data_IF_059191391945
#
_entry.id   IF_059191391945
#
_cell.length_a   1.000
_cell.length_b   1.000
_cell.length_c   1.000
_cell.angle_alpha   90.00
_cell.angle_beta   90.00
_cell.angle_gamma   90.00
#
_symmetry.space_group_name_H-M   'P 1'
#
loop_
_entity.id
_entity.type
_entity.pdbx_description
1 polymer ?
#
# COMPACT_ATOMS: atom_id res chain seq x y z
N UNK A 1 -3.98 -7.56 -14.08
CA UNK A 1 -4.30 -9.14 -13.39
C UNK A 1 -5.75 -8.75 -13.01
N UNK A 2 -6.58 -9.83 -13.45
CA UNK A 2 -8.42 -9.99 -12.58
C UNK A 2 -8.45 -10.48 -11.97
N UNK A 3 -7.71 -11.06 -11.16
CA UNK A 3 -8.25 -11.76 -9.53
C UNK A 3 -7.15 -11.93 -8.64
N UNK A 4 -6.77 -10.86 -8.06
CA UNK A 4 -5.69 -10.90 -7.28
C UNK A 4 -5.85 -11.37 -5.61
N UNK A 5 -6.79 -11.55 -5.53
CA UNK A 5 -7.38 -12.49 -4.06
C UNK A 5 -6.92 -13.87 -4.63
N UNK A 6 -6.66 -14.61 -5.84
CA UNK A 6 -5.96 -15.73 -5.75
C UNK A 6 -4.65 -16.39 -5.38
N UNK A 7 -3.81 -14.87 -5.46
CA UNK A 7 -2.66 -15.10 -4.90
C UNK A 7 -2.54 -15.17 -3.54
N UNK A 8 -1.70 -16.87 -3.12
CA UNK A 8 -1.84 -16.85 -1.86
C UNK A 8 -0.51 -17.03 -1.45
N UNK A 9 0.83 -16.70 -1.90
CA UNK A 9 1.96 -17.23 -1.41
C UNK A 9 2.60 -15.95 -2.08
N UNK A 10 3.82 -15.22 -1.69
CA UNK A 10 4.93 -14.30 -2.84
C UNK A 10 4.98 -13.58 -1.36
N UNK A 11 6.70 -13.39 -1.63
CA UNK A 11 6.97 -12.06 -1.02
C UNK A 11 7.42 -10.58 -1.30
N UNK A 12 7.60 -10.01 -0.82
CA UNK A 12 8.35 -8.32 -1.30
C UNK A 12 8.83 -8.44 -0.79
N UNK A 13 10.37 -7.52 -1.44
CA UNK A 13 11.08 -6.43 -0.96
C UNK A 13 10.94 -4.96 -0.64
N UNK A 14 10.75 -4.58 -2.12
CA UNK A 14 10.15 -3.33 -1.86
C UNK A 14 8.74 -3.36 -2.61
N UNK A 15 7.78 -2.20 -2.19
CA UNK A 15 6.50 -1.91 -2.98
C UNK A 15 6.66 -0.52 -3.13
N UNK A 16 5.85 -0.01 -4.33
CA UNK A 16 5.20 1.11 -4.41
C UNK A 16 3.65 0.80 -4.81
N UNK A 17 3.05 1.79 -3.88
CA UNK A 17 1.68 1.75 -3.58
C UNK A 17 1.30 3.48 -4.52
N UNK A 18 0.44 3.58 -5.51
CA UNK A 18 -0.16 4.31 -5.95
C UNK A 18 -1.68 4.24 -6.11
N UNK A 19 -2.20 5.64 -5.27
CA UNK A 19 -3.42 6.32 -5.81
C UNK A 19 -4.01 5.69 -4.54
N UNK A 20 -3.63 5.00 -3.10
CA UNK A 20 -4.12 4.33 -2.49
C UNK A 20 -5.70 5.16 -1.96
N UNK A 21 -5.42 6.04 -2.00
CA UNK A 21 -6.95 7.25 -1.53
C UNK A 21 -7.63 7.20 -2.79
N UNK A 22 -7.80 6.65 -3.46
CA UNK A 22 -8.99 6.51 -4.84
C UNK A 22 -9.95 5.24 -4.09
N UNK A 23 -9.32 4.50 -3.52
CA UNK A 23 -10.27 3.59 -3.38
C UNK A 23 -11.32 3.33 -1.80
N UNK A 24 -12.15 3.17 -1.74
CA UNK A 24 -12.86 3.31 -0.22
C UNK A 24 -11.76 3.03 0.59
N UNK A 25 -12.26 3.63 2.28
CA UNK A 25 -10.92 3.65 2.71
C UNK A 25 -11.24 2.46 3.77
N UNK A 26 -12.06 1.33 3.42
CA UNK A 26 -12.28 -0.05 4.07
C UNK A 26 -11.20 -0.96 2.69
N UNK A 27 -11.64 -0.95 1.76
CA UNK A 27 -10.98 -1.38 0.58
C UNK A 27 -9.35 -1.22 0.61
N UNK A 28 -8.93 -0.02 0.36
CA UNK A 28 -7.28 0.59 1.19
C UNK A 28 -6.98 -0.29 2.47
N UNK A 29 -7.64 0.30 3.39
CA UNK A 29 -7.07 -0.53 4.47
C UNK A 29 -7.05 -2.40 4.88
N UNK A 30 -8.02 -3.19 4.14
CA UNK A 30 -7.75 -4.42 3.81
C UNK A 30 -6.58 -4.60 2.93
N UNK A 31 -6.14 -3.52 1.73
CA UNK A 31 -5.06 -3.78 0.55
C UNK A 31 -4.05 -3.34 1.83
N UNK A 32 -4.18 -2.69 2.21
CA UNK A 32 -2.54 -2.47 2.87
C UNK A 32 -2.32 -3.46 4.06
N UNK A 33 -3.28 -4.06 4.43
CA UNK A 33 -2.92 -5.39 5.51
C UNK A 33 -2.39 -6.56 4.61
N UNK A 34 -2.89 -6.82 3.33
CA UNK A 34 -2.33 -7.73 2.71
C UNK A 34 -0.91 -7.09 2.09
N UNK A 35 -0.56 -6.40 1.73
CA UNK A 35 0.74 -5.47 1.60
C UNK A 35 1.58 -6.09 2.63
N UNK A 36 1.29 -5.26 3.46
CA UNK A 36 2.43 -5.74 5.02
C UNK A 36 2.92 -7.15 4.98
N UNK A 37 1.87 -7.84 5.21
CA UNK A 37 1.70 -9.01 5.33
C UNK A 37 2.69 -10.13 4.77
N UNK A 38 3.26 -9.19 3.27
CA UNK A 38 4.00 -9.44 2.01
C UNK A 38 5.01 -8.95 2.51
N UNK A 39 5.46 -7.76 3.05
CA UNK A 39 6.68 -7.53 3.26
C UNK A 39 7.74 -8.15 4.46
N UNK A 40 8.17 -9.63 3.69
CA UNK A 40 9.03 -10.69 4.67
C UNK A 40 9.79 -11.16 3.95
N UNK A 41 10.27 -10.75 3.18
CA UNK A 41 11.32 -10.96 2.10
C UNK A 41 12.80 -10.74 2.89
N UNK A 42 13.68 -11.77 3.58
CA UNK A 42 14.76 -11.03 4.07
C UNK A 42 16.22 -11.73 2.84
N UNK A 43 16.25 -11.04 2.92
CA UNK A 43 17.86 -11.18 2.31
C UNK A 43 19.01 -10.43 3.12
N UNK A 44 19.90 -10.66 3.35
CA UNK A 44 21.60 -10.18 3.76
C UNK A 44 21.41 -8.54 3.31
N UNK A 45 21.40 -7.32 4.09
CA UNK A 45 21.30 -6.04 3.24
C UNK A 45 20.35 -5.38 2.89
N UNK A 46 19.13 -6.13 2.70
CA UNK A 46 18.05 -5.67 1.88
C UNK A 46 16.72 -4.98 3.14
N UNK A 47 16.36 -3.91 2.79
CA UNK A 47 15.56 -3.27 3.79
C UNK A 47 14.02 -3.21 2.92
N UNK A 48 13.57 -4.16 3.84
CA UNK A 48 11.92 -3.65 3.44
C UNK A 48 11.34 -2.36 3.13
N UNK A 49 10.79 -1.96 2.14
CA UNK A 49 10.51 -0.55 2.13
C UNK A 49 8.83 -0.38 0.83
N UNK A 50 8.43 0.28 1.87
CA UNK A 50 6.82 0.39 1.17
C UNK A 50 6.93 2.06 0.50
N UNK A 51 6.71 2.54 -0.47
CA UNK A 51 7.08 3.98 -1.07
C UNK A 51 5.13 4.25 -1.52
N UNK A 52 4.27 5.38 -1.11
CA UNK A 52 3.11 5.35 -1.30
C UNK A 52 3.18 7.02 -1.57
N UNK A 53 2.75 6.71 -3.10
CA UNK A 53 2.33 7.88 -3.25
C UNK A 53 0.45 7.99 -3.76
N UNK A 54 -0.14 9.97 -3.28
CA UNK A 54 -1.40 9.38 -3.10
C UNK A 54 -2.01 10.53 -3.65
N UNK A 55 -3.12 11.09 -4.41
CA UNK A 55 -3.09 11.66 -5.20
C UNK A 55 -3.47 12.96 -4.49
N UNK A 56 -3.35 14.56 -5.69
CA UNK A 56 -3.61 15.68 -4.69
C UNK A 56 -5.11 15.80 -4.54
N UNK A 57 -6.33 14.98 -4.73
CA UNK A 57 -7.37 15.10 -5.01
C UNK A 57 -7.70 14.67 -3.68
N UNK A 58 -7.04 13.29 -3.13
CA UNK A 58 -7.57 12.81 -1.84
C UNK A 58 -6.77 13.62 -0.44
N UNK A 59 -5.62 15.04 -1.00
CA UNK A 59 -5.77 15.72 -0.24
C UNK A 59 -6.51 17.03 0.16
N UNK A 60 -7.77 16.66 0.83
CA UNK A 60 -8.67 17.53 1.04
C UNK A 60 -7.95 18.29 2.51
N UNK A 61 -7.47 19.04 1.86
CA UNK A 61 -7.19 20.30 2.77
C UNK A 61 -7.65 20.03 3.66
N UNK A 62 -7.36 20.61 5.11
CA UNK A 62 -8.02 20.22 6.43
C UNK A 62 -7.09 22.24 6.36
N UNK A 63 -8.27 22.83 5.80
CA UNK A 63 -8.87 23.88 6.20
C UNK A 63 -8.72 23.99 7.37
N UNK A 64 -7.92 24.50 8.44
CA UNK A 64 -8.63 24.55 9.82
C UNK A 64 -7.71 24.83 11.08
N UNK A 65 -6.12 25.80 10.44
CA UNK A 65 -5.78 26.04 12.04
C UNK A 65 -6.14 27.29 12.05
N UNK A 66 -7.42 27.51 12.67
CA UNK A 66 -7.44 28.84 13.25
C UNK A 66 -7.32 28.54 15.01
#
# INVERSE_FOLDING_TARGET
MEKPQTIVGFKIGNALIDELDVMPAKKAQLAWRKIIARMRYKVPGLRNGIDVTTTPEGFKVRKGCS
#
